data_IF_068759765735
#
_entry.id   IF_068759765735
#
_cell.length_a   1.000
_cell.length_b   1.000
_cell.length_c   1.000
_cell.angle_alpha   90.00
_cell.angle_beta   90.00
_cell.angle_gamma   90.00
#
_symmetry.space_group_name_H-M   'P 1'
#
loop_
_entity.id
_entity.type
_entity.pdbx_description
1 polymer ?
#
# COMPACT_ATOMS: atom_id res chain seq x y z
N UNK A 1 -4.57 25.94 -27.96
CA UNK A 1 -5.47 25.48 -27.25
C UNK A 1 -5.39 24.27 -26.04
N UNK A 2 -4.14 24.54 -25.77
CA UNK A 2 -3.96 23.12 -24.85
C UNK A 2 -3.32 23.27 -23.52
N UNK A 3 -2.78 24.99 -23.43
CA UNK A 3 -2.06 25.38 -22.03
C UNK A 3 -2.98 26.03 -21.12
N UNK A 4 -4.40 25.97 -21.62
CA UNK A 4 -5.19 26.71 -20.55
C UNK A 4 -5.97 25.77 -19.66
N UNK A 5 -5.88 24.29 -19.95
CA UNK A 5 -6.78 23.27 -19.27
C UNK A 5 -6.04 22.73 -18.30
N UNK A 6 -4.28 22.38 -18.78
CA UNK A 6 -3.63 21.89 -17.74
C UNK A 6 -3.29 23.35 -16.32
N UNK A 7 -3.16 24.80 -16.88
CA UNK A 7 -3.17 25.51 -15.75
C UNK A 7 -4.28 25.34 -14.74
N UNK A 8 -5.60 25.46 -15.45
CA UNK A 8 -7.02 25.12 -14.56
C UNK A 8 -6.68 23.94 -13.72
N UNK A 9 -6.48 22.80 -14.16
CA UNK A 9 -6.59 21.63 -14.01
C UNK A 9 -5.83 21.37 -12.44
N UNK A 10 -3.78 22.37 -12.64
CA UNK A 10 -3.44 22.10 -11.41
C UNK A 10 -3.56 23.15 -10.27
N UNK A 11 -4.43 23.96 -10.76
CA UNK A 11 -5.08 25.64 -10.04
C UNK A 11 -6.36 24.47 -9.15
N UNK A 12 -6.46 24.08 -9.72
CA UNK A 12 -7.92 22.92 -8.98
C UNK A 12 -7.55 21.83 -8.31
N UNK A 13 -6.30 21.35 -8.28
CA UNK A 13 -5.53 20.08 -7.31
C UNK A 13 -5.16 20.43 -6.46
N UNK A 14 -4.49 22.55 -6.64
CA UNK A 14 -3.95 22.64 -5.15
C UNK A 14 -4.94 23.17 -4.15
N UNK A 15 -6.16 22.88 -4.62
CA UNK A 15 -7.09 22.86 -3.20
C UNK A 15 -7.50 21.77 -2.57
N UNK A 16 -7.62 20.50 -3.06
CA UNK A 16 -7.24 19.36 -2.65
C UNK A 16 -6.25 18.75 -2.28
N UNK A 17 -4.69 18.91 -2.75
CA UNK A 17 -3.39 18.93 -2.20
C UNK A 17 -2.37 19.75 -2.37
N UNK A 18 -1.94 19.47 -1.32
CA UNK A 18 -0.73 19.93 -0.58
C UNK A 18 0.84 19.71 -1.57
N UNK A 19 1.87 20.64 -1.48
CA UNK A 19 3.08 20.66 -2.21
C UNK A 19 3.65 18.96 -2.07
N UNK A 20 3.45 18.10 -1.32
CA UNK A 20 3.88 16.92 -0.44
C UNK A 20 3.12 15.78 -1.44
N UNK A 21 1.51 16.13 -1.63
CA UNK A 21 1.10 14.83 -2.80
C UNK A 21 1.40 15.25 -3.74
N UNK A 22 1.36 16.57 -4.33
CA UNK A 22 1.76 17.02 -5.57
C UNK A 22 3.38 16.40 -5.69
N UNK A 23 4.63 16.35 -5.92
CA UNK A 23 5.38 15.69 -5.31
C UNK A 23 5.93 14.04 -5.00
N UNK A 24 4.67 13.43 -4.43
CA UNK A 24 4.56 11.78 -4.20
C UNK A 24 3.90 11.72 -5.63
N UNK A 25 2.68 12.08 -5.61
CA UNK A 25 2.00 12.08 -7.33
C UNK A 25 3.09 11.48 -8.68
N UNK A 26 4.23 13.32 -8.61
CA UNK A 26 4.94 13.17 -9.19
C UNK A 26 6.52 12.13 -9.88
N UNK A 27 6.55 11.63 -8.79
CA UNK A 27 7.69 10.55 -8.54
C UNK A 27 6.82 9.46 -8.78
N UNK A 28 5.71 9.09 -7.99
CA UNK A 28 5.29 7.71 -8.13
C UNK A 28 4.65 7.05 -9.80
N UNK A 29 4.53 8.44 -10.72
CA UNK A 29 3.92 8.24 -11.75
C UNK A 29 5.43 8.34 -12.62
N UNK A 30 6.79 9.18 -12.27
CA UNK A 30 7.62 8.48 -13.26
C UNK A 30 8.05 7.45 -12.94
N UNK A 31 8.11 6.41 -11.47
CA UNK A 31 8.56 5.38 -11.06
C UNK A 31 7.26 4.50 -11.90
N UNK A 32 6.11 4.61 -12.25
CA UNK A 32 5.16 3.57 -12.54
C UNK A 32 5.62 3.10 -13.75
N UNK A 33 5.73 4.55 -14.93
CA UNK A 33 6.12 4.33 -16.02
C UNK A 33 7.14 3.77 -16.80
N UNK A 34 8.72 4.20 -16.12
CA UNK A 34 9.48 4.00 -16.14
C UNK A 34 10.12 2.14 -15.44
N UNK A 35 9.49 2.00 -14.44
CA UNK A 35 9.96 0.39 -13.92
C UNK A 35 8.48 -0.49 -13.68
N UNK A 36 7.13 -0.12 -13.40
CA UNK A 36 6.27 -0.96 -13.58
C UNK A 36 5.67 -1.32 -14.90
N UNK A 37 5.24 -0.16 -15.67
CA UNK A 37 4.73 -0.48 -17.39
C UNK A 37 5.56 -1.81 -18.21
N UNK A 38 7.09 -1.63 -17.72
CA UNK A 38 7.46 -2.62 -18.71
C UNK A 38 7.36 -3.97 -18.52
N UNK A 39 7.04 -4.39 -16.88
CA UNK A 39 6.87 -5.76 -16.35
C UNK A 39 4.96 -6.04 -16.35
N UNK A 40 4.34 -4.92 -16.80
CA UNK A 40 2.55 -5.12 -16.01
C UNK A 40 2.19 -6.53 -16.92
N UNK A 41 2.74 -6.66 -17.84
CA UNK A 41 2.55 -7.68 -19.26
C UNK A 41 2.68 -8.67 -18.21
N UNK A 42 3.59 -9.32 -17.87
CA UNK A 42 4.16 -10.58 -17.27
C UNK A 42 3.70 -10.75 -15.92
N UNK A 43 3.20 -9.86 -14.88
CA UNK A 43 2.33 -9.93 -14.06
C UNK A 43 0.99 -10.45 -14.45
N UNK A 44 0.05 -9.81 -15.19
CA UNK A 44 -1.12 -10.65 -15.98
C UNK A 44 -1.47 -11.50 -16.28
N UNK A 45 0.27 -11.92 -16.98
CA UNK A 45 0.15 -14.08 -16.97
C UNK A 45 0.20 -14.48 -15.66
N UNK A 46 0.40 -13.86 -14.65
CA UNK A 46 0.35 -14.55 -13.34
C UNK A 46 1.70 -14.61 -12.57
N UNK A 47 2.86 -13.67 -13.08
CA UNK A 47 3.78 -14.17 -12.48
C UNK A 47 3.63 -12.82 -11.33
N UNK A 48 4.28 -13.19 -9.99
CA UNK A 48 4.34 -12.27 -8.99
C UNK A 48 5.51 -11.09 -9.28
N UNK A 49 4.97 -9.71 -8.66
CA UNK A 49 5.48 -8.87 -8.97
C UNK A 49 7.06 -8.35 -7.67
N UNK A 50 7.72 -9.34 -7.71
CA UNK A 50 8.17 -9.21 -6.86
C UNK A 50 9.44 -8.06 -6.84
N UNK A 51 10.12 -7.77 -7.88
CA UNK A 51 10.77 -7.13 -8.06
C UNK A 51 9.91 -5.47 -8.43
N UNK A 52 8.79 -5.34 -9.06
CA UNK A 52 8.36 -4.06 -8.39
C UNK A 52 8.01 -3.67 -7.06
N UNK A 53 7.71 -4.59 -6.36
CA UNK A 53 7.40 -4.41 -4.43
C UNK A 53 8.53 -3.60 -4.30
N UNK A 54 10.29 -4.74 -4.61
CA UNK A 54 10.80 -4.14 -3.75
C UNK A 54 11.83 -2.93 -4.19
N UNK A 55 11.45 -2.52 -5.35
CA UNK A 55 11.41 -0.95 -6.14
C UNK A 55 10.91 -0.40 -5.31
N UNK A 56 9.38 -0.59 -5.12
CA UNK A 56 8.67 0.44 -4.34
C UNK A 56 8.97 0.55 -3.00
N UNK A 57 9.71 -0.80 -1.70
CA UNK A 57 9.85 -0.40 -0.74
C UNK A 57 11.50 0.68 -1.04
N UNK A 58 12.25 0.46 -1.77
CA UNK A 58 13.37 1.23 -1.91
C UNK A 58 12.93 2.93 -2.05
N UNK A 59 11.85 3.29 -2.72
CA UNK A 59 11.73 4.12 -2.35
C UNK A 59 9.99 4.93 -1.00
N UNK A 60 10.32 3.57 -0.18
CA UNK A 60 9.41 3.80 0.82
C UNK A 60 8.27 4.17 0.62
N UNK A 61 7.23 3.34 -0.63
CA UNK A 61 6.33 3.20 -0.62
C UNK A 61 5.26 2.39 0.23
N UNK A 62 5.79 1.58 0.80
CA UNK A 62 5.16 -0.01 1.50
C UNK A 62 4.80 0.77 3.02
N UNK A 63 5.26 2.04 3.53
CA UNK A 63 4.88 2.19 4.68
C UNK A 63 4.37 3.69 4.75
N UNK A 64 3.31 4.40 3.75
CA UNK A 64 3.41 5.96 3.51
C UNK A 64 2.17 6.32 4.50
N UNK A 65 1.47 5.71 4.78
CA UNK A 65 0.38 6.29 5.90
C UNK A 65 1.02 5.83 7.40
N UNK A 66 2.00 5.52 7.75
CA UNK A 66 2.23 4.73 8.77
C UNK A 66 3.20 5.63 9.63
N UNK A 67 3.13 5.73 11.05
CA UNK A 67 3.97 6.47 11.97
C UNK A 67 5.57 6.44 11.31
N UNK A 68 6.25 7.23 11.30
CA UNK A 68 7.91 7.36 11.12
C UNK A 68 8.29 6.69 12.39
N UNK A 69 8.18 7.00 13.59
CA UNK A 69 8.63 6.06 14.76
C UNK A 69 8.80 4.35 14.42
N UNK A 70 7.84 3.61 13.11
CA UNK A 70 8.30 2.69 12.81
C UNK A 70 8.71 2.42 11.04
N UNK A 71 9.61 3.37 11.11
CA UNK A 71 10.12 3.96 9.63
C UNK A 71 9.34 3.61 8.40
N UNK A 72 7.51 4.35 8.61
CA UNK A 72 6.83 4.49 8.23
C UNK A 72 7.40 6.21 7.53
N UNK A 73 6.38 6.95 6.73
CA UNK A 73 6.42 8.29 6.00
C UNK A 73 5.65 9.32 7.03
N UNK A 74 4.49 8.63 7.65
CA UNK A 74 3.66 9.48 8.13
C UNK A 74 2.74 10.40 7.28
N UNK A 75 2.48 10.03 6.64
CA UNK A 75 2.24 11.20 5.25
C UNK A 75 0.39 10.56 5.40
N UNK A 76 -0.59 11.03 5.12
CA UNK A 76 -1.67 11.18 5.16
C UNK A 76 -2.89 9.65 4.42
N UNK A 77 -3.68 9.67 4.59
CA UNK A 77 -4.84 9.02 3.61
C UNK A 77 -4.68 9.37 2.05
N UNK A 78 -4.74 10.68 1.65
CA UNK A 78 -4.84 11.27 0.69
C UNK A 78 -3.67 10.87 -0.36
N UNK A 79 -1.91 10.47 0.36
CA UNK A 79 -0.84 10.21 -0.30
C UNK A 79 -1.23 9.00 -0.59
N UNK A 80 -1.74 7.77 0.18
CA UNK A 80 -1.79 6.36 -0.46
C UNK A 80 -2.70 6.32 -1.40
N UNK A 81 -3.64 6.58 -1.55
CA UNK A 81 -4.37 6.82 -2.59
C UNK A 81 -3.98 6.91 -3.95
N UNK A 82 -3.15 8.72 -3.65
CA UNK A 82 -2.49 9.08 -4.90
C UNK A 82 -1.46 7.81 -5.67
N UNK A 83 -0.89 7.65 -4.92
CA UNK A 83 0.56 6.24 -5.05
C UNK A 83 -0.36 5.05 -5.33
N UNK A 84 -0.99 4.66 -4.92
CA UNK A 84 -2.12 3.57 -5.92
C UNK A 84 -2.59 3.70 -7.15
N UNK A 85 -3.26 4.98 -7.00
CA UNK A 85 -4.42 5.30 -8.61
C UNK A 85 -2.32 5.76 -9.19
N UNK A 86 -1.45 6.52 -9.09
CA UNK A 86 -0.49 6.28 -10.07
C UNK A 86 0.15 5.04 -11.15
N UNK A 87 0.34 3.94 -9.49
CA UNK A 87 0.75 2.66 -10.04
C UNK A 87 -0.41 2.20 -10.73
N UNK A 88 -1.60 2.17 -10.71
CA UNK A 88 -2.69 1.17 -11.12
C UNK A 88 -2.44 1.67 -12.47
N UNK A 89 -2.65 3.20 -12.77
CA UNK A 89 -2.77 3.29 -14.08
C UNK A 89 -1.91 2.20 -15.25
N UNK A 90 -0.71 1.67 -14.40
CA UNK A 90 0.42 0.80 -15.30
C UNK A 90 0.31 -0.48 -15.49
N UNK A 91 -0.34 -0.63 -13.86
CA UNK A 91 -0.22 -2.03 -13.18
C UNK A 91 -1.19 -2.43 -12.34
N UNK A 92 -2.59 -2.69 -12.68
CA UNK A 92 -3.37 -2.98 -11.49
C UNK A 92 -3.19 -4.09 -10.06
N UNK A 93 -2.27 -4.98 -10.97
CA UNK A 93 -1.99 -6.18 -9.86
C UNK A 93 -0.82 -5.37 -8.99
N UNK A 94 0.21 -4.71 -9.53
CA UNK A 94 0.83 -4.44 -8.49
C UNK A 94 0.47 -3.18 -7.47
N UNK A 95 -0.59 -2.51 -8.10
CA UNK A 95 -1.09 -1.51 -7.24
C UNK A 95 -2.05 -2.07 -6.08
N UNK A 96 -2.53 -3.52 -6.34
CA UNK A 96 -3.88 -4.13 -5.92
C UNK A 96 -2.85 -4.94 -4.47
N UNK A 97 -1.08 -5.29 -4.43
CA UNK A 97 -0.31 -5.54 -3.82
C UNK A 97 0.26 -4.54 -2.95
N UNK A 98 0.10 -3.41 -3.16
CA UNK A 98 0.46 -2.70 -2.33
C UNK A 98 -0.53 -1.96 -1.55
N UNK A 99 -1.76 -2.09 -1.96
CA UNK A 99 -2.89 -1.36 -1.46
C UNK A 99 -3.28 -2.74 -0.32
N UNK A 100 -3.18 -3.74 -0.30
CA UNK A 100 -3.77 -5.07 0.43
C UNK A 100 -2.64 -4.94 1.55
N UNK A 101 -1.16 -5.08 1.41
CA UNK A 101 -0.36 -5.30 2.18
C UNK A 101 -0.50 -3.89 3.02
N UNK A 102 -0.54 -2.50 2.70
CA UNK A 102 -1.06 -1.28 3.75
C UNK A 102 -1.97 -0.99 4.54
N UNK A 103 -3.28 -1.20 3.81
CA UNK A 103 -4.51 -1.01 4.20
C UNK A 103 -4.96 -2.32 4.99
N UNK A 104 -5.17 -4.01 4.82
CA UNK A 104 -5.33 -5.05 4.72
C UNK A 104 -4.18 -5.69 5.85
N UNK A 105 -2.92 -5.93 5.74
CA UNK A 105 -2.42 -6.52 6.42
C UNK A 105 -1.23 -5.78 7.35
N UNK A 106 -0.74 -4.42 6.79
CA UNK A 106 -0.26 -4.30 7.84
C UNK A 106 -1.25 -2.88 9.09
N UNK A 107 -2.37 -2.54 8.45
CA UNK A 107 -2.97 -1.21 9.08
C UNK A 107 -3.78 -2.39 10.17
N UNK A 108 -4.17 -3.47 10.69
CA UNK A 108 -4.98 -4.30 11.60
C UNK A 108 -3.30 -4.13 12.95
N UNK A 109 -2.55 -4.26 12.39
CA UNK A 109 -1.54 -4.51 13.57
C UNK A 109 -0.95 -2.87 14.13
N UNK A 110 -1.14 -1.83 12.97
CA UNK A 110 -0.49 -0.54 13.11
C UNK A 110 -1.54 0.50 14.03
N UNK A 111 -2.73 0.11 13.76
CA UNK A 111 -4.27 0.46 14.70
C UNK A 111 -4.42 -0.06 15.34
N UNK A 112 -4.58 -1.26 15.88
CA UNK A 112 -4.89 -2.36 16.87
C UNK A 112 -3.93 -2.89 17.82
N UNK A 113 -2.55 -3.41 17.50
CA UNK A 113 -1.29 -3.64 17.82
C UNK A 113 -0.98 -3.41 19.02
N UNK A 114 -0.63 -3.69 20.15
CA UNK A 114 -0.08 -3.97 21.29
C UNK A 114 1.09 -2.88 20.91
N UNK A 115 2.18 -2.25 21.72
CA UNK A 115 2.72 -1.48 21.42
C UNK A 115 3.95 -2.20 21.00
N UNK A 116 4.44 -3.58 21.73
CA UNK A 116 5.24 -4.78 21.57
C UNK A 116 5.06 -5.44 20.10
N UNK A 117 3.49 -5.56 19.79
CA UNK A 117 3.60 -5.59 18.29
C UNK A 117 3.57 -4.89 17.40
N UNK A 118 3.32 -3.70 17.54
CA UNK A 118 4.10 -2.98 16.60
C UNK A 118 5.63 -2.90 16.41
N UNK A 119 6.00 -2.64 17.34
CA UNK A 119 8.06 -2.83 17.35
C UNK A 119 8.42 -3.97 16.84
N UNK A 120 7.34 -5.06 16.74
CA UNK A 120 8.06 -5.98 16.33
C UNK A 120 8.01 -6.28 14.98
N UNK A 121 6.47 -5.63 14.82
CA UNK A 121 6.15 -6.03 13.15
C UNK A 121 6.32 -5.07 11.99
N UNK A 122 5.70 -3.73 12.42
CA UNK A 122 5.74 -2.23 11.49
C UNK A 122 7.24 -2.24 10.86
N UNK A 123 7.70 -2.17 11.80
CA UNK A 123 9.35 -1.74 10.95
C UNK A 123 9.48 -2.61 9.97
N UNK A 124 9.66 -3.97 10.05
CA UNK A 124 9.57 -4.74 8.66
C UNK A 124 8.55 -4.58 7.77
N UNK A 125 7.52 -4.30 7.75
CA UNK A 125 6.56 -4.29 7.15
C UNK A 125 6.42 -2.88 6.51
N UNK A 126 6.82 -1.64 6.89
CA UNK A 126 6.91 -0.74 6.18
C UNK A 126 8.11 -0.26 5.63
N UNK A 127 9.43 -1.11 6.11
CA UNK A 127 10.61 -1.17 5.01
C UNK A 127 10.03 -2.15 3.58
N UNK A 128 9.07 -2.53 3.53
CA UNK A 128 8.75 -3.53 2.98
C UNK A 128 9.80 -5.49 2.78
N UNK A 129 10.67 -5.33 3.84
CA UNK A 129 10.90 -6.28 3.77
C UNK A 129 10.18 -7.58 4.23
N UNK A 130 8.92 -6.96 5.08
CA UNK A 130 8.18 -8.23 4.67
C UNK A 130 6.76 -7.70 4.17
N UNK A 131 5.87 -8.85 3.36
CA UNK A 131 4.71 -8.06 3.16
C UNK A 131 3.47 -8.77 3.54
N UNK A 132 2.93 -7.65 4.17
CA UNK A 132 1.60 -7.89 5.01
C UNK A 132 0.80 -8.54 4.22
N UNK A 133 -0.14 -9.90 4.48
CA UNK A 133 -1.53 -10.13 3.93
C UNK A 133 -2.58 -10.59 4.62
N UNK A 134 -3.85 -10.44 4.38
CA UNK A 134 -5.33 -10.31 4.95
C UNK A 134 -5.97 -11.56 4.86
N UNK A 135 -6.12 -12.76 5.80
CA UNK A 135 -7.27 -13.97 5.24
C UNK A 135 -8.63 -13.67 6.22
N UNK A 136 -9.52 -13.51 5.53
CA UNK A 136 -10.49 -13.52 5.96
C UNK A 136 -11.72 -14.23 6.00
N UNK A 137 -11.74 -14.07 5.01
CA UNK A 137 -12.86 -15.12 4.28
C UNK A 137 -13.35 -16.48 4.78
N UNK A 138 -14.10 -16.71 5.01
CA UNK A 138 -13.97 -18.70 5.39
C UNK A 138 -15.48 -19.64 4.34
N UNK A 139 -15.62 -20.78 4.69
CA UNK A 139 -16.64 -21.12 3.72
C UNK A 139 -18.06 -20.91 4.04
N UNK A 140 -18.25 -20.42 5.31
CA UNK A 140 -19.65 -20.00 5.57
C UNK A 140 -19.55 -18.40 6.17
N UNK A 141 -18.88 -17.89 6.07
CA UNK A 141 -18.15 -16.58 6.34
C UNK A 141 -17.74 -15.79 5.11
N UNK A 142 -18.75 -15.04 4.81
CA UNK A 142 -18.14 -13.44 3.52
C UNK A 142 -18.30 -12.10 4.16
N UNK A 143 -19.41 -12.12 3.68
CA UNK A 143 -19.84 -10.94 4.05
C UNK A 143 -20.58 -10.39 5.32
N UNK A 144 -20.77 -11.53 5.94
CA UNK A 144 -20.73 -11.73 7.29
C UNK A 144 -19.83 -12.28 7.70
N UNK A 145 -18.97 -11.24 8.10
CA UNK A 145 -17.69 -11.35 8.67
C UNK A 145 -17.67 -11.97 10.35
N UNK A 146 -18.98 -11.36 10.48
CA UNK A 146 -19.16 -11.94 12.33
C UNK A 146 -19.19 -13.04 13.06
N UNK A 147 -19.49 -13.81 11.67
CA UNK A 147 -19.80 -15.07 11.96
C UNK A 147 -18.68 -16.19 11.06
N UNK A 148 -17.33 -15.53 11.85
CA UNK A 148 -16.10 -16.54 11.65
C UNK A 148 -16.05 -17.47 12.69
N UNK A 149 -15.50 -18.79 12.09
CA UNK A 149 -15.47 -20.03 13.15
C UNK A 149 -14.13 -20.04 13.75
N UNK A 150 -12.89 -19.53 13.08
CA UNK A 150 -11.96 -20.00 12.92
C UNK A 150 -11.34 -19.46 15.07
N UNK A 151 -10.69 -20.73 14.63
CA UNK A 151 -10.33 -20.26 16.72
C UNK A 151 -8.62 -20.26 16.65
N UNK A 152 -8.20 -19.63 17.51
CA UNK A 152 -6.73 -19.92 18.14
C UNK A 152 -6.66 -20.33 19.55
N UNK A 153 -6.13 -21.56 19.46
CA UNK A 153 -6.18 -22.48 20.73
C UNK A 153 -4.51 -22.25 20.96
N UNK A 154 -4.82 -21.60 22.06
CA UNK A 154 -3.55 -21.62 23.24
C UNK A 154 -2.81 -22.79 23.41
N UNK A 155 -1.21 -22.79 23.32
CA UNK A 155 -0.05 -23.76 23.69
C UNK A 155 1.02 -23.01 24.31
N UNK A 156 1.79 -24.16 24.42
CA UNK A 156 3.05 -23.71 25.18
C UNK A 156 4.05 -23.16 24.00
N UNK A 157 4.23 -23.40 22.93
CA UNK A 157 4.36 -22.58 21.97
C UNK A 157 4.12 -22.00 21.06
N UNK A 158 3.12 -21.70 21.37
CA UNK A 158 1.94 -20.91 20.08
C UNK A 158 0.55 -21.49 20.38
N UNK A 159 -0.02 -21.54 19.10
CA UNK A 159 -1.58 -21.52 18.66
C UNK A 159 -1.81 -22.69 17.84
#
# INVERSE_FOLDING_TARGET
MGISNNKMVEDQMKIYFNDEHILLRDMVREFSVNEIRPNAQSVDTGIFPSENIKKMAELGLMGIPWDEKYGGNGMDSIALVIAIEELGKECASTAATMMAHTSLGTAPIAIFGTDEQKEKYLPDLCSGKMLGAFGLTEPNAGSDAGNTQTRAVAKDDGY
#
